data_IF_665464482886
#
_entry.id   IF_665464482886
#
_cell.length_a   1.000
_cell.length_b   1.000
_cell.length_c   1.000
_cell.angle_alpha   90.00
_cell.angle_beta   90.00
_cell.angle_gamma   90.00
#
_symmetry.space_group_name_H-M   'P 1'
#
loop_
_entity.id
_entity.type
_entity.pdbx_description
1 polymer ?
#
# COMPACT_ATOMS: atom_id res chain seq x y z
N UNK A 1 -14.17 -8.67 -10.25
CA UNK A 1 -13.87 -7.90 -8.96
C UNK A 1 -12.10 -8.16 -9.20
N UNK A 2 -11.49 -8.06 -10.33
CA UNK A 2 -9.85 -8.11 -10.16
C UNK A 2 -9.40 -6.48 -10.37
N UNK A 3 -10.13 -5.67 -10.86
CA UNK A 3 -9.87 -4.07 -11.60
C UNK A 3 -10.25 -3.94 -9.83
N UNK A 4 -11.15 -3.87 -9.26
CA UNK A 4 -11.33 -3.18 -7.87
C UNK A 4 -10.22 -3.68 -7.02
N UNK A 5 -9.72 -4.79 -7.02
CA UNK A 5 -8.56 -5.66 -6.11
C UNK A 5 -7.61 -4.69 -6.58
N UNK A 6 -7.25 -4.84 -7.90
CA UNK A 6 -5.42 -4.23 -8.42
C UNK A 6 -5.83 -2.68 -7.72
N UNK A 7 -6.53 -1.20 -7.95
CA UNK A 7 -6.89 -0.22 -7.40
C UNK A 7 -6.45 -0.01 -5.99
N UNK A 8 -7.28 -1.18 -5.30
CA UNK A 8 -6.64 -0.94 -3.81
C UNK A 8 -5.21 -1.07 -3.26
N UNK A 9 -4.67 -2.50 -4.30
CA UNK A 9 -3.48 -2.60 -4.02
C UNK A 9 -2.63 -1.38 -4.27
N UNK A 10 -2.77 -0.98 -5.08
CA UNK A 10 -2.25 0.46 -5.81
C UNK A 10 -2.32 1.93 -4.96
N UNK A 11 -3.65 1.52 -4.00
CA UNK A 11 -3.37 2.84 -3.32
C UNK A 11 -3.05 2.70 -2.15
N UNK A 12 -2.88 0.97 -1.86
CA UNK A 12 -2.33 0.35 -0.13
C UNK A 12 -0.47 0.35 -0.89
N UNK A 13 -0.13 0.67 -1.69
CA UNK A 13 1.54 0.50 -2.31
C UNK A 13 1.41 1.98 -2.26
N UNK A 14 0.90 2.87 -2.72
CA UNK A 14 1.19 4.54 -2.84
C UNK A 14 1.42 5.26 -1.48
N UNK A 15 0.19 4.75 -0.38
CA UNK A 15 0.00 5.21 0.70
C UNK A 15 -0.33 4.24 1.74
N UNK A 16 0.55 3.72 1.91
CA UNK A 16 0.77 2.53 3.10
C UNK A 16 0.33 2.96 4.66
N UNK A 17 -0.73 2.44 5.34
CA UNK A 17 -1.22 2.71 6.52
C UNK A 17 -0.11 2.69 7.66
N UNK A 18 0.59 1.76 7.44
CA UNK A 18 1.67 1.52 8.32
C UNK A 18 3.09 1.63 7.25
N UNK A 19 3.63 2.82 7.44
CA UNK A 19 4.83 3.12 6.70
C UNK A 19 6.32 2.58 6.76
N UNK A 20 6.35 1.83 8.36
CA UNK A 20 7.29 2.23 8.70
C UNK A 20 7.23 0.39 9.47
N UNK A 21 8.31 -0.35 9.66
CA UNK A 21 8.32 -1.51 10.04
C UNK A 21 10.01 -1.68 10.50
N UNK A 22 9.68 -1.42 12.02
CA UNK A 22 10.36 -1.73 13.16
C UNK A 22 11.26 -3.06 13.78
N UNK A 23 12.39 -3.23 13.75
CA UNK A 23 12.80 -4.82 14.68
C UNK A 23 14.45 -4.20 15.27
N UNK A 24 14.37 -4.58 16.83
CA UNK A 24 15.64 -4.78 16.84
C UNK A 24 16.27 -5.81 17.08
N UNK A 25 17.36 -5.95 16.41
CA UNK A 25 18.46 -6.74 16.72
C UNK A 25 18.84 -8.05 17.70
N UNK A 26 17.87 -8.62 17.69
CA UNK A 26 18.83 -9.90 19.09
C UNK A 26 20.11 -10.75 18.76
N UNK A 27 20.46 -10.71 17.80
CA UNK A 27 21.60 -11.16 17.46
C UNK A 27 21.79 -10.50 16.41
N UNK A 28 23.97 -10.58 16.47
CA UNK A 28 24.66 -9.91 15.20
C UNK A 28 24.05 -10.63 13.65
N UNK A 29 23.83 -10.49 12.50
CA UNK A 29 23.67 -10.77 11.16
C UNK A 29 24.65 -10.01 10.52
N UNK A 30 24.99 -10.74 9.37
CA UNK A 30 25.24 -10.55 7.97
C UNK A 30 23.95 -9.74 7.26
N UNK A 31 23.99 -9.24 6.22
CA UNK A 31 23.13 -9.03 5.39
C UNK A 31 23.59 -8.75 4.00
N UNK A 32 23.35 -8.85 3.03
CA UNK A 32 23.93 -8.39 1.52
C UNK A 32 22.93 -7.47 0.51
N UNK A 33 23.18 -6.71 0.27
CA UNK A 33 22.18 -5.91 -0.65
C UNK A 33 22.29 -6.60 -2.38
N UNK A 34 21.40 -6.19 -2.99
CA UNK A 34 21.20 -6.62 -4.70
C UNK A 34 22.69 -6.26 -5.60
N UNK A 35 23.27 -5.22 -5.37
CA UNK A 35 24.80 -4.82 -5.40
C UNK A 35 25.74 -5.77 -4.99
N UNK A 36 25.08 -6.81 -4.51
CA UNK A 36 26.16 -7.54 -3.33
C UNK A 36 27.21 -6.72 -2.49
N UNK A 37 26.98 -5.94 -2.00
CA UNK A 37 27.27 -5.30 -0.74
C UNK A 37 26.62 -5.79 0.77
N UNK A 38 27.84 -6.53 1.18
CA UNK A 38 27.56 -6.84 2.69
C UNK A 38 28.16 -5.86 3.92
N UNK A 39 26.95 -5.54 4.99
CA UNK A 39 26.71 -5.30 5.87
C UNK A 39 26.57 -6.13 7.46
N UNK A 40 27.53 -5.63 8.47
CA UNK A 40 27.36 -6.59 9.42
C UNK A 40 26.42 -5.71 10.27
N UNK A 41 25.02 -6.25 10.65
CA UNK A 41 23.86 -5.72 11.60
C UNK A 41 24.44 -5.80 13.14
N UNK A 42 24.59 -5.20 13.80
CA UNK A 42 24.88 -5.37 15.08
C UNK A 42 23.80 -6.10 16.06
N UNK A 43 24.40 -6.48 17.07
CA UNK A 43 22.89 -6.26 18.28
C UNK A 43 22.47 -5.50 18.74
N UNK A 44 21.48 -5.35 19.56
CA UNK A 44 20.89 -3.97 19.85
C UNK A 44 20.66 -2.44 18.54
N UNK A 45 20.82 -2.67 17.73
CA UNK A 45 20.12 -1.66 16.83
C UNK A 45 19.20 -1.76 16.51
N UNK A 46 18.65 -0.98 16.30
CA UNK A 46 16.74 -1.01 15.21
C UNK A 46 17.20 -0.88 13.47
N UNK A 47 16.58 -2.06 12.94
CA UNK A 47 16.28 -2.16 11.22
C UNK A 47 14.90 -1.46 11.18
N UNK A 48 14.63 -0.54 10.14
CA UNK A 48 13.27 -0.18 10.09
C UNK A 48 13.56 -0.71 8.34
N UNK A 49 11.96 -1.72 7.88
CA UNK A 49 11.64 -1.96 6.90
C UNK A 49 10.66 -0.84 6.40
N UNK A 50 11.06 0.04 5.81
CA UNK A 50 10.56 1.57 4.95
C UNK A 50 9.22 0.97 4.13
N UNK A 51 8.13 0.44 3.71
CA UNK A 51 7.66 0.15 3.26
C UNK A 51 6.94 1.90 2.42
N UNK A 52 6.96 2.60 2.94
CA UNK A 52 6.45 4.00 1.50
C UNK A 52 7.65 4.44 0.95
N UNK A 53 8.92 3.81 1.71
CA UNK A 53 9.85 4.13 0.06
C UNK A 53 10.09 2.56 -0.63
N UNK A 54 10.43 1.36 -0.10
CA UNK A 54 10.62 0.36 -0.47
C UNK A 54 9.52 0.24 -1.74
N UNK A 55 8.12 0.76 -1.54
CA UNK A 55 6.96 0.42 -2.39
C UNK A 55 7.19 1.72 -3.69
N UNK A 56 8.27 2.22 -3.85
CA UNK A 56 8.62 3.57 -4.57
C UNK A 56 10.04 3.17 -5.48
N UNK A 57 10.39 1.71 -5.38
CA UNK A 57 11.49 1.28 -5.87
C UNK A 57 11.67 1.20 -7.62
N UNK A 58 12.01 2.05 -8.41
CA UNK A 58 11.92 1.99 -9.69
C UNK A 58 12.12 0.55 -10.01
N UNK A 59 12.89 0.10 -10.10
CA UNK A 59 13.18 -1.54 -10.25
C UNK A 59 12.34 -2.98 -9.71
N UNK A 60 11.57 -2.68 -8.74
CA UNK A 60 10.05 -3.55 -8.84
C UNK A 60 8.96 -2.96 -9.30
N UNK A 61 8.70 -1.36 -9.30
CA UNK A 61 7.65 -0.76 -9.67
C UNK A 61 7.99 0.12 -10.99
N UNK A 62 7.25 0.04 -11.81
CA UNK A 62 7.83 0.85 -13.24
C UNK A 62 6.74 2.10 -13.00
N UNK A 63 7.39 2.85 -13.34
CA UNK A 63 6.93 4.36 -12.98
C UNK A 63 6.41 4.51 -11.77
N UNK A 64 7.10 4.48 -10.16
CA UNK A 64 6.83 4.61 -9.34
C UNK A 64 6.00 5.55 -8.76
N UNK A 65 5.77 6.39 -9.01
CA UNK A 65 5.34 7.88 -8.41
C UNK A 65 3.78 7.80 -9.43
N UNK A 66 3.47 7.07 -10.52
CA UNK A 66 2.16 6.94 -10.88
C UNK A 66 1.23 5.94 -10.09
N UNK A 67 0.00 6.47 -10.18
CA UNK A 67 -1.20 5.47 -9.91
C UNK A 67 -1.60 4.43 -11.18
N UNK A 68 -1.13 3.35 -11.22
CA UNK A 68 -1.19 2.84 -11.81
C UNK A 68 -1.66 1.23 -11.92
N UNK A 69 -2.96 0.93 -11.57
CA UNK A 69 -3.80 -0.56 -10.86
C UNK A 69 -3.62 -1.64 -11.92
N UNK A 70 -2.81 -1.26 -13.30
CA UNK A 70 -2.62 -2.38 -13.87
C UNK A 70 -1.29 -3.39 -13.34
N UNK A 71 -0.72 -2.70 -12.69
CA UNK A 71 1.00 -3.15 -12.51
C UNK A 71 0.20 -4.49 -11.67
N UNK A 72 -0.99 -4.54 -10.95
CA UNK A 72 -0.97 -5.96 -9.81
C UNK A 72 -1.99 -6.25 -11.03
N UNK A 73 -2.32 -6.30 -12.13
CA UNK A 73 -3.10 -7.26 -13.08
C UNK A 73 -2.10 -8.41 -13.05
N UNK A 74 -2.87 -10.18 -14.08
CA UNK A 74 -1.98 -10.75 -14.24
C UNK A 74 -1.10 -10.88 -15.20
N UNK A 75 -1.21 -9.45 -15.91
CA UNK A 75 -0.08 -9.75 -17.24
C UNK A 75 1.16 -9.51 -17.05
N UNK A 76 0.88 -8.16 -16.07
CA UNK A 76 2.45 -7.61 -15.11
C UNK A 76 2.68 -7.97 -13.66
N UNK A 77 1.94 -7.87 -12.73
CA UNK A 77 1.93 -8.48 -11.46
C UNK A 77 3.19 -8.24 -11.04
N UNK A 78 3.61 -6.76 -11.16
CA UNK A 78 4.94 -6.61 -10.65
C UNK A 78 5.49 -6.46 -9.40
N UNK A 79 4.85 -6.90 -7.81
CA UNK A 79 5.14 -7.24 -7.12
C UNK A 79 5.67 -8.80 -6.80
N UNK A 80 4.77 -9.72 -7.71
CA UNK A 80 4.85 -10.97 -7.70
C UNK A 80 6.63 -11.18 -8.24
N UNK A 81 6.58 -10.63 -9.47
CA UNK A 81 7.99 -10.95 -10.33
C UNK A 81 9.18 -10.74 -10.09
N UNK A 82 8.83 -9.23 -8.75
CA UNK A 82 10.08 -8.95 -8.65
C UNK A 82 11.00 -9.63 -7.20
N UNK A 83 10.00 -10.46 -6.74
CA UNK A 83 10.26 -11.29 -5.17
C UNK A 83 9.59 -11.40 -4.23
N UNK A 84 9.44 -12.12 -3.30
CA UNK A 84 9.29 -12.00 -1.71
C UNK A 84 9.02 -10.62 -1.17
N UNK A 85 8.40 -10.29 -0.41
CA UNK A 85 8.53 -8.81 0.14
C UNK A 85 8.62 -7.48 -1.08
N UNK A 86 7.89 -7.73 -1.92
CA UNK A 86 8.23 -6.77 -3.14
C UNK A 86 6.80 -5.50 -2.39
N UNK A 87 5.89 -6.16 -2.15
CA UNK A 87 4.50 -5.48 -1.66
C UNK A 87 4.11 -6.02 0.15
N UNK A 88 4.36 -4.89 1.13
CA UNK A 88 4.24 -4.71 2.15
C UNK A 88 3.76 -4.22 2.82
N UNK A 89 2.77 -3.77 2.58
CA UNK A 89 1.52 -2.49 2.78
C UNK A 89 0.68 -3.65 4.35
N UNK A 90 0.54 -4.87 4.20
CA UNK A 90 0.04 -5.87 5.44
C UNK A 90 1.29 -6.50 6.56
N UNK A 91 2.89 -5.67 5.89
CA UNK A 91 3.66 -6.77 6.66
C UNK A 91 4.48 -7.78 6.06
N UNK A 92 4.88 -8.81 6.75
CA UNK A 92 5.85 -10.11 6.25
C UNK A 92 6.39 -10.71 7.08
N UNK A 93 5.97 -12.09 6.82
CA UNK A 93 7.13 -13.23 7.35
C UNK A 93 5.89 -13.46 8.74
N UNK A 94 7.05 -13.44 9.73
CA UNK A 94 6.22 -14.22 11.27
C UNK A 94 5.32 -13.16 11.80
N UNK A 95 5.37 -11.87 11.36
CA UNK A 95 4.41 -10.70 11.51
C UNK A 95 3.73 -9.92 10.46
N UNK A 96 3.27 -10.76 9.58
CA UNK A 96 2.54 -10.12 8.26
C UNK A 96 1.03 -10.14 9.19
N UNK A 97 0.21 -9.11 8.88
CA UNK A 97 -1.19 -9.14 9.09
C UNK A 97 -1.98 -10.39 9.10
N UNK A 98 -2.49 -10.74 10.55
CA UNK A 98 -3.09 -11.62 10.59
C UNK A 98 -5.13 -11.17 9.63
N UNK A 99 -4.61 -9.79 10.12
CA UNK A 99 -6.21 -9.01 8.52
C UNK A 99 -6.39 -8.92 7.72
N UNK A 100 -5.21 -9.31 6.73
CA UNK A 100 -5.47 -9.07 5.50
C UNK A 100 -6.07 -9.02 4.76
N UNK A 101 -6.70 -10.64 4.54
CA UNK A 101 -7.80 -11.19 3.33
C UNK A 101 -9.15 -10.35 4.00
N UNK A 102 -9.38 -10.60 5.70
CA UNK A 102 -10.71 -9.47 5.85
C UNK A 102 -10.71 -7.87 5.43
N UNK A 103 -9.35 -7.46 5.52
CA UNK A 103 -9.26 -5.89 5.26
C UNK A 103 -9.56 -6.03 3.80
N UNK A 104 -8.86 -6.85 3.02
CA UNK A 104 -9.53 -6.92 1.07
C UNK A 104 -11.02 -6.96 1.33
N UNK A 105 -11.70 -8.06 2.36
CA UNK A 105 -12.67 -8.11 2.39
C UNK A 105 -13.67 -6.92 2.09
N UNK A 106 -13.56 -6.22 3.47
CA UNK A 106 -14.03 -4.71 3.81
C UNK A 106 -14.31 -3.45 2.49
N UNK A 107 -12.69 -3.65 2.88
CA UNK A 107 -12.06 -2.47 1.47
C UNK A 107 -12.95 -2.90 0.15
N UNK A 108 -13.48 -4.33 -0.19
CA UNK A 108 -14.09 -4.43 -1.55
C UNK A 108 -15.40 -3.98 -1.49
N UNK A 109 -15.85 -4.29 -0.20
CA UNK A 109 -17.38 -4.84 -0.07
C UNK A 109 -17.67 -3.27 0.01
N UNK A 110 -16.96 -2.25 0.81
CA UNK A 110 -17.35 -0.70 0.91
C UNK A 110 -17.53 0.38 -0.14
N UNK A 111 -16.08 0.15 -1.35
CA UNK A 111 -16.08 0.63 -2.71
C UNK A 111 -17.13 -0.17 -3.63
N UNK A 112 -17.41 -1.31 -3.79
CA UNK A 112 -18.69 -1.94 -4.07
C UNK A 112 -19.93 -0.91 -3.91
N UNK A 113 -20.35 -0.79 -2.56
CA UNK A 113 -21.26 -0.20 -2.30
C UNK A 113 -21.46 1.15 -2.77
N UNK A 114 -20.67 1.97 -2.40
CA UNK A 114 -20.35 3.32 -2.99
C UNK A 114 -20.33 3.52 -4.13
N UNK A 115 -19.67 2.69 -4.89
CA UNK A 115 -19.38 3.18 -6.54
C UNK A 115 -20.65 2.68 -7.11
N UNK A 116 -21.33 1.23 -6.40
CA UNK A 116 -23.09 1.46 -7.45
C UNK A 116 -23.97 1.84 -7.01
N UNK A 117 -24.13 2.58 -5.64
CA UNK A 117 -25.42 3.62 -5.28
C UNK A 117 -24.81 4.93 -5.26
N UNK A 118 -23.82 5.21 -5.05
CA UNK A 118 -23.45 6.98 -5.50
C UNK A 118 -23.07 7.56 -6.48
N UNK A 119 -22.96 8.47 -6.84
CA UNK A 119 -22.25 9.59 -7.15
C UNK A 119 -21.35 10.27 -6.43
N UNK A 120 -19.86 10.43 -6.79
CA UNK A 120 -19.18 10.63 -5.32
C UNK A 120 -18.44 12.03 -6.64
N UNK A 121 -18.31 13.10 -5.78
CA UNK A 121 -17.32 14.54 -6.28
C UNK A 121 -16.63 14.97 -5.55
N UNK A 122 -15.34 14.37 -5.88
CA UNK A 122 -14.09 15.87 -5.03
C UNK A 122 -14.49 17.33 -5.30
N UNK A 123 -14.64 18.10 -4.48
CA UNK A 123 -15.29 19.52 -4.16
C UNK A 123 -13.85 20.36 -3.76
N UNK A 124 -12.58 19.23 -2.83
CA UNK A 124 -11.68 20.12 -2.40
C UNK A 124 -10.54 19.71 -3.65
N UNK A 125 -9.52 20.32 -3.44
CA UNK A 125 -8.47 19.89 -4.28
C UNK A 125 -7.85 18.19 -3.84
N UNK A 126 -7.15 17.71 -4.82
CA UNK A 126 -6.64 16.30 -4.14
C UNK A 126 -5.82 16.78 -3.04
N UNK A 127 -5.81 16.42 -1.75
CA UNK A 127 -5.04 16.32 -0.82
C UNK A 127 -3.35 15.95 -1.11
N UNK A 128 -2.62 16.44 -0.40
CA UNK A 128 -1.30 15.64 -0.38
C UNK A 128 -1.07 14.94 1.41
N UNK A 129 -0.11 14.03 1.41
CA UNK A 129 0.37 13.38 2.33
C UNK A 129 0.44 13.80 3.87
N UNK A 130 -0.14 13.40 4.54
CA UNK A 130 0.14 14.29 6.04
C UNK A 130 1.56 13.35 6.32
N UNK A 131 2.92 13.36 6.71
CA UNK A 131 3.86 12.95 7.15
C UNK A 131 4.37 13.25 8.30
N UNK A 132 3.39 14.14 9.38
CA UNK A 132 3.77 14.27 10.80
C UNK A 132 3.31 13.30 11.86
N UNK A 133 2.74 12.43 10.97
CA UNK A 133 1.40 11.12 12.05
C UNK A 133 2.14 9.58 11.58
N UNK A 134 1.87 9.07 12.65
CA UNK A 134 2.32 7.84 13.07
C UNK A 134 1.57 6.90 11.37
N UNK A 135 0.24 7.00 11.38
CA UNK A 135 0.10 6.68 9.98
C UNK A 135 -0.35 7.99 8.90
N UNK A 136 0.09 7.49 7.67
CA UNK A 136 -0.39 8.40 6.68
C UNK A 136 -1.69 8.54 6.53
N UNK A 137 -2.25 9.83 6.42
CA UNK A 137 -3.53 10.18 5.76
C UNK A 137 -3.77 11.58 4.84
N UNK A 138 -4.73 12.35 4.95
CA UNK A 138 -4.77 13.26 3.83
C UNK A 138 -4.24 14.50 5.02
N UNK A 139 -3.28 15.41 4.29
CA UNK A 139 -3.25 16.76 4.71
C UNK A 139 -4.54 17.54 4.41
N UNK A 140 -4.98 18.35 5.42
CA UNK A 140 -6.10 19.25 5.49
C UNK A 140 -7.29 18.67 5.50
N UNK A 141 -9.13 19.29 4.98
CA UNK A 141 -9.88 18.85 4.64
C UNK A 141 -10.08 18.16 3.24
N UNK A 142 -10.52 17.08 3.30
CA UNK A 142 -11.21 16.36 1.93
C UNK A 142 -12.69 16.51 1.80
N UNK A 143 -13.33 17.50 1.08
CA UNK A 143 -14.43 17.47 1.41
C UNK A 143 -14.59 16.82 -0.03
N UNK A 144 -16.03 15.89 -0.15
CA UNK A 144 -16.59 14.91 -1.03
C UNK A 144 -18.13 14.96 -0.76
N UNK A 145 -18.83 15.76 -1.98
CA UNK A 145 -19.99 15.77 -2.49
C UNK A 145 -20.79 13.86 -2.97
N UNK A 146 -21.86 13.67 -2.37
CA UNK A 146 -22.45 12.44 -2.90
C UNK A 146 -23.89 12.56 -3.12
N UNK A 147 -24.02 12.20 -3.79
CA UNK A 147 -25.76 11.86 -4.33
C UNK A 147 -25.71 10.05 -4.79
N UNK A 148 -26.61 9.81 -3.97
CA UNK A 148 -27.73 8.35 -4.56
C UNK A 148 -27.97 8.55 -6.04
N UNK A 149 -27.73 7.36 -6.24
CA UNK A 149 -27.61 7.32 -7.92
C UNK A 149 -29.49 6.47 -7.30
N UNK A 150 -30.40 6.89 -8.26
CA UNK A 150 -31.59 6.11 -8.45
C UNK A 150 -31.33 4.83 -9.39
N UNK A 151 -31.98 3.87 -8.51
CA UNK A 151 -31.87 2.68 -8.46
C UNK A 151 -32.54 2.45 -9.41
N UNK A 152 -32.84 2.08 -10.77
CA UNK A 152 -33.46 1.67 -11.97
C UNK A 152 -34.58 0.46 -11.47
N UNK A 153 -35.63 -0.08 -10.58
CA UNK A 153 -35.86 -1.01 -10.85
C UNK A 153 -35.78 -1.59 -12.23
N UNK A 154 -35.06 -2.75 -12.00
CA UNK A 154 -34.96 -3.77 -12.83
C UNK A 154 -35.73 -5.47 -12.53
#
# INVERSE_FOLDING_TARGET
MNTLHCCIKEALRMHPPAPALTRTVRKCFAMRTREGKEYKVPEGHNVVSYAAFNHRLGYVYRDPDEYDPERFCAERKEDEVAGKFSFTAFGGGRHACLGEHYAFLKMKVIWSHLLRNFELELLSPFPEVELNNITLGPQGEVMVSYKRRKLTST
#
